data_IF_580823229375
#
_entry.id   IF_580823229375
#
_cell.length_a   1.000
_cell.length_b   1.000
_cell.length_c   1.000
_cell.angle_alpha   90.00
_cell.angle_beta   90.00
_cell.angle_gamma   90.00
#
_symmetry.space_group_name_H-M   'P 1'
#
loop_
_entity.id
_entity.type
_entity.pdbx_description
1 polymer ?
#
# COMPACT_ATOMS: atom_id res chain seq x y z
N UNK A 1 4.53 -1.16 6.72
CA UNK A 1 5.65 -0.97 7.28
C UNK A 1 6.26 -0.01 8.09
N UNK A 2 7.00 -0.01 9.25
CA UNK A 2 7.51 1.22 9.76
C UNK A 2 8.22 2.29 9.63
N UNK A 3 9.14 1.43 8.83
CA UNK A 3 10.45 2.67 8.33
C UNK A 3 10.90 1.46 7.14
N UNK A 4 11.90 2.56 6.52
CA UNK A 4 12.68 1.38 5.58
C UNK A 4 13.84 0.38 5.69
N UNK A 5 14.12 0.59 7.16
CA UNK A 5 14.87 -1.12 7.44
C UNK A 5 14.55 -2.10 6.99
N UNK A 6 12.59 -1.94 7.84
CA UNK A 6 11.72 -3.34 7.64
C UNK A 6 11.49 -3.92 6.23
N UNK A 7 11.14 -3.04 5.31
CA UNK A 7 11.33 -2.79 3.50
C UNK A 7 12.57 -3.23 3.28
N UNK A 8 13.72 -2.64 3.69
CA UNK A 8 14.72 -3.48 2.66
C UNK A 8 15.05 -4.94 3.58
N UNK A 9 14.73 -5.55 4.77
CA UNK A 9 14.97 -6.86 5.80
C UNK A 9 13.89 -7.76 4.70
N UNK A 10 12.70 -7.12 4.32
CA UNK A 10 11.58 -7.84 3.18
C UNK A 10 12.33 -8.35 2.31
N UNK A 11 12.57 -7.32 1.24
CA UNK A 11 13.58 -7.59 0.17
C UNK A 11 14.71 -8.89 0.30
N UNK A 12 15.45 -8.68 1.46
CA UNK A 12 16.60 -9.25 1.75
C UNK A 12 16.04 -10.68 1.92
N UNK A 13 14.95 -10.79 2.41
CA UNK A 13 14.60 -12.00 2.82
C UNK A 13 13.60 -13.19 1.82
N UNK A 14 12.62 -12.03 1.22
CA UNK A 14 12.42 -12.61 -0.57
C UNK A 14 13.61 -12.91 -1.30
N UNK A 15 14.48 -12.85 -1.52
CA UNK A 15 15.58 -12.58 -2.34
C UNK A 15 16.17 -13.65 -2.25
N UNK A 16 16.51 -14.39 -0.71
CA UNK A 16 17.32 -15.66 -0.28
C UNK A 16 16.10 -16.60 -0.64
N UNK A 17 14.84 -16.25 -0.24
CA UNK A 17 13.46 -17.87 -0.34
C UNK A 17 13.41 -17.98 -1.85
N UNK A 18 13.99 -17.24 -2.86
CA UNK A 18 13.49 -17.05 -3.95
C UNK A 18 14.67 -18.14 -5.14
N UNK A 19 13.97 -19.49 -5.57
CA UNK A 19 14.97 -19.92 -6.37
C UNK A 19 15.71 -18.90 -7.50
N UNK A 20 16.71 -19.87 -8.45
CA UNK A 20 17.31 -19.31 -9.29
C UNK A 20 16.15 -18.57 -10.30
N UNK A 21 16.16 -17.81 -11.27
CA UNK A 21 15.55 -17.08 -12.41
C UNK A 21 13.90 -17.01 -11.64
N UNK A 22 13.80 -16.73 -10.20
CA UNK A 22 12.47 -16.50 -9.80
C UNK A 22 12.51 -14.63 -9.50
N UNK A 23 10.91 -14.52 -9.57
CA UNK A 23 10.48 -12.93 -9.45
C UNK A 23 9.75 -12.58 -8.98
N UNK A 24 10.16 -11.55 -8.00
CA UNK A 24 9.10 -10.77 -6.76
C UNK A 24 8.33 -9.89 -7.72
N UNK A 25 7.01 -9.86 -7.39
CA UNK A 25 6.03 -8.92 -7.70
C UNK A 25 5.53 -8.07 -6.87
N UNK A 26 5.09 -6.92 -6.54
CA UNK A 26 4.59 -6.41 -5.39
C UNK A 26 3.79 -4.97 -6.08
N UNK A 27 3.65 -4.62 -5.49
CA UNK A 27 2.89 -3.03 -5.36
C UNK A 27 2.84 -2.25 -4.28
N UNK A 28 2.74 -0.72 -4.53
CA UNK A 28 2.48 -0.07 -3.45
C UNK A 28 1.65 1.23 -3.94
N UNK A 29 1.46 2.39 -2.66
CA UNK A 29 1.28 3.06 -3.26
C UNK A 29 2.43 4.38 -3.52
N UNK A 30 1.78 4.95 -5.09
CA UNK A 30 3.35 6.11 -5.18
C UNK A 30 2.99 7.45 -4.44
N UNK A 31 4.24 8.22 -3.86
CA UNK A 31 4.25 9.51 -3.29
C UNK A 31 2.80 10.41 -3.86
N UNK A 32 2.51 10.59 -4.83
CA UNK A 32 1.72 11.65 -5.95
C UNK A 32 0.29 10.41 -5.07
N UNK A 33 -0.45 9.42 -4.75
CA UNK A 33 -1.14 8.99 -4.07
C UNK A 33 -1.45 9.63 -2.79
N UNK A 34 -0.12 9.07 -1.67
CA UNK A 34 0.19 9.52 -0.48
C UNK A 34 -0.04 10.70 -0.08
N UNK A 35 0.55 11.94 -0.99
CA UNK A 35 0.83 12.84 -0.21
C UNK A 35 -0.04 13.89 -1.44
N UNK A 36 -0.82 13.82 -2.13
CA UNK A 36 -2.01 14.66 -3.00
C UNK A 36 -3.27 14.07 -2.57
N UNK A 37 -3.10 12.60 -2.99
CA UNK A 37 -4.40 12.21 -3.23
C UNK A 37 -5.44 11.62 -2.19
N UNK A 38 -4.87 10.92 -1.24
CA UNK A 38 -4.69 10.36 0.09
C UNK A 38 -5.15 11.58 1.23
N UNK A 39 -4.62 12.94 1.50
CA UNK A 39 -4.95 13.76 2.41
C UNK A 39 -6.17 14.62 2.11
N UNK A 40 -7.30 14.19 3.43
CA UNK A 40 -8.42 14.88 3.39
C UNK A 40 -9.61 13.64 2.40
N UNK A 41 -9.06 12.68 1.97
CA UNK A 41 -9.99 11.65 1.10
C UNK A 41 -11.14 11.00 2.29
N UNK A 42 -12.28 11.34 2.01
CA UNK A 42 -13.20 10.71 2.97
C UNK A 42 -14.81 10.15 1.60
N UNK A 43 -14.35 8.76 2.13
CA UNK A 43 -15.36 7.97 1.73
C UNK A 43 -16.48 7.70 2.26
N UNK A 44 -17.83 7.50 2.11
CA UNK A 44 -18.98 7.15 3.08
C UNK A 44 -19.45 5.73 1.97
N UNK A 45 -20.05 5.01 2.34
CA UNK A 45 -21.05 3.61 1.89
C UNK A 45 -21.90 3.18 2.88
N UNK A 46 -22.96 3.06 2.20
CA UNK A 46 -24.20 2.89 3.24
C UNK A 46 -24.83 1.78 2.07
N UNK A 47 -25.61 0.36 2.63
CA UNK A 47 -26.05 -0.13 2.34
C UNK A 47 -27.15 -0.45 3.21
N UNK A 48 -27.77 -1.79 3.42
CA UNK A 48 -29.23 -2.30 4.24
C UNK A 48 -28.49 -2.91 5.35
N UNK A 49 -27.50 -3.21 4.92
CA UNK A 49 -26.73 -4.76 6.45
C UNK A 49 -25.74 -3.80 6.67
N UNK A 50 -24.90 -2.85 6.13
CA UNK A 50 -23.72 -2.14 7.28
C UNK A 50 -23.38 -0.69 6.17
N UNK A 51 -22.85 0.31 7.25
CA UNK A 51 -22.17 1.33 6.80
C UNK A 51 -20.76 1.53 7.17
N UNK A 52 -20.28 1.88 6.10
CA UNK A 52 -18.43 2.28 6.26
C UNK A 52 -18.30 3.59 6.04
N UNK A 53 -17.55 4.18 6.83
CA UNK A 53 -17.19 5.61 6.87
C UNK A 53 -15.20 5.37 6.39
N UNK A 54 -14.25 5.96 5.53
CA UNK A 54 -13.58 6.09 5.18
C UNK A 54 -13.01 6.99 5.11
N UNK A 55 -11.74 7.89 6.44
CA UNK A 55 -11.51 8.95 6.42
C UNK A 55 -9.88 8.86 6.24
N UNK A 56 -9.28 9.85 5.65
CA UNK A 56 -7.55 9.49 5.56
C UNK A 56 -6.83 10.90 5.97
N UNK A 57 -5.84 10.81 6.69
CA UNK A 57 -4.98 11.98 7.30
C UNK A 57 -3.53 11.94 7.14
N UNK A 58 -2.64 12.50 7.05
CA UNK A 58 -1.43 12.60 6.70
C UNK A 58 -0.72 12.40 7.82
N UNK A 59 0.09 11.13 7.76
CA UNK A 59 0.79 10.68 8.85
C UNK A 59 1.85 11.36 9.91
N UNK A 60 2.76 10.81 10.41
CA UNK A 60 3.70 11.86 11.17
C UNK A 60 4.87 11.61 10.40
N UNK A 61 5.04 10.55 9.75
CA UNK A 61 6.73 10.26 8.71
C UNK A 61 6.34 10.93 7.61
N UNK A 62 7.11 11.10 6.88
CA UNK A 62 7.30 11.62 5.30
C UNK A 62 6.58 10.44 4.69
N UNK A 63 6.09 10.74 3.69
CA UNK A 63 5.23 9.68 3.02
C UNK A 63 4.58 8.74 3.52
N UNK A 64 3.47 8.97 4.56
CA UNK A 64 2.49 8.15 5.50
C UNK A 64 1.10 8.73 5.60
N UNK A 65 0.48 8.08 5.76
CA UNK A 65 -1.01 7.96 5.79
C UNK A 65 -1.77 7.34 6.79
N UNK A 66 -2.99 8.00 7.41
CA UNK A 66 -3.93 7.17 8.43
C UNK A 66 -4.78 7.02 7.85
N UNK A 67 -5.27 5.97 7.70
CA UNK A 67 -7.02 5.88 7.13
C UNK A 67 -7.53 5.37 8.74
N UNK A 68 -8.73 6.35 8.73
CA UNK A 68 -9.65 5.94 9.98
C UNK A 68 -11.00 5.26 9.54
N UNK A 69 -11.18 3.93 9.61
CA UNK A 69 -12.07 3.25 9.48
C UNK A 69 -13.33 3.13 10.10
N UNK A 70 -14.54 3.20 9.80
CA UNK A 70 -16.00 3.09 10.81
C UNK A 70 -16.91 1.91 10.23
N UNK A 71 -16.79 1.53 10.82
CA UNK A 71 -17.87 0.44 10.69
C UNK A 71 -19.17 0.09 11.32
N UNK A 72 -20.48 0.22 10.84
CA UNK A 72 -21.74 -0.32 11.04
C UNK A 72 -21.94 -1.70 10.66
N UNK A 73 -21.79 -2.29 11.72
CA UNK A 73 -21.96 -3.88 10.95
C UNK A 73 -23.25 -4.80 11.87
N UNK A 74 -24.25 -5.08 10.66
CA UNK A 74 -25.93 -5.49 11.09
C UNK A 74 -25.49 -6.86 12.46
N UNK A 75 -26.15 -6.85 13.57
CA UNK A 75 -25.76 -7.82 14.43
C UNK A 75 -26.46 -9.10 14.42
N UNK A 76 -25.35 -10.25 14.13
CA UNK A 76 -25.87 -11.34 13.10
C UNK A 76 -27.47 -12.00 14.42
N UNK A 77 -27.13 -11.83 15.09
CA UNK A 77 -28.59 -12.42 16.37
C UNK A 77 -29.43 -11.69 16.65
N UNK A 78 -29.32 -9.65 16.47
CA UNK A 78 -30.18 -9.16 16.45
C UNK A 78 -30.40 -8.04 15.62
N UNK A 79 -31.77 -8.51 13.74
CA UNK A 79 -31.87 -7.75 13.11
C UNK A 79 -32.01 -6.47 13.29
N UNK A 80 -31.48 -5.35 12.60
CA UNK A 80 -32.09 -3.75 13.27
C UNK A 80 -30.60 -3.41 13.57
N UNK A 81 -30.31 -4.15 14.44
CA UNK A 81 -29.65 -3.60 15.46
C UNK A 81 -27.63 -3.89 15.07
N UNK A 82 -26.99 -2.38 14.95
CA UNK A 82 -25.75 -2.22 14.37
C UNK A 82 -24.54 -2.24 15.78
N UNK A 83 -23.88 -3.05 15.03
CA UNK A 83 -22.23 -3.12 15.79
C UNK A 83 -21.23 -1.95 15.25
N UNK A 84 -20.76 -0.86 16.22
CA UNK A 84 -19.60 -0.06 15.70
C UNK A 84 -18.28 -1.03 16.07
N UNK A 85 -17.76 -0.74 14.89
CA UNK A 85 -15.83 -1.27 15.11
C UNK A 85 -15.59 -0.05 14.29
N UNK A 86 -14.28 0.51 15.30
CA UNK A 86 -13.00 1.34 14.25
C UNK A 86 -11.91 0.67 14.52
N UNK A 87 -11.78 0.81 13.27
CA UNK A 87 -10.16 0.44 12.89
C UNK A 87 -9.30 1.73 12.42
N UNK A 88 -7.72 1.75 12.60
CA UNK A 88 -6.91 2.71 12.28
C UNK A 88 -6.20 2.18 11.22
N UNK A 89 -5.49 1.99 10.23
CA UNK A 89 -4.57 1.75 9.20
C UNK A 89 -3.48 2.28 9.00
N UNK A 90 -2.12 2.08 9.42
CA UNK A 90 -1.19 3.00 8.83
C UNK A 90 -0.27 3.01 7.91
N UNK A 91 -0.64 3.48 6.95
CA UNK A 91 0.58 2.73 5.59
C UNK A 91 1.60 4.26 5.23
N UNK A 92 2.89 3.80 4.84
CA UNK A 92 3.60 4.88 4.26
C UNK A 92 4.28 3.89 3.08
N UNK A 93 4.80 4.92 2.19
CA UNK A 93 5.49 4.64 0.93
C UNK A 93 6.38 5.26 0.85
N UNK A 94 8.00 5.15 -0.15
CA UNK A 94 8.87 5.62 -0.18
C UNK A 94 8.94 6.24 -1.68
N UNK A 95 9.88 6.82 -1.93
CA UNK A 95 10.50 7.50 -3.83
C UNK A 95 10.61 6.23 -4.19
N UNK A 96 10.48 6.42 -5.53
CA UNK A 96 10.47 5.66 -6.55
C UNK A 96 12.25 4.50 -6.29
N UNK A 97 13.17 5.61 -6.74
CA UNK A 97 14.44 6.06 -6.58
C UNK A 97 15.04 5.13 -4.98
N UNK A 98 14.03 5.18 -3.85
CA UNK A 98 14.04 4.57 -2.76
C UNK A 98 14.03 2.54 -3.05
N UNK A 99 13.21 2.42 -3.29
CA UNK A 99 12.26 1.26 -3.70
C UNK A 99 13.42 0.45 -4.48
N UNK A 100 14.04 1.17 -5.78
CA UNK A 100 14.73 0.51 -6.44
C UNK A 100 15.85 0.48 -6.00
N UNK A 101 16.68 1.19 -5.12
CA UNK A 101 18.12 1.20 -4.20
C UNK A 101 17.74 0.19 -3.27
N UNK A 102 16.83 -0.33 -2.51
CA UNK A 102 16.52 -0.92 -1.38
C UNK A 102 16.61 -2.60 -2.05
N UNK A 103 15.79 -2.61 -3.56
CA UNK A 103 15.97 -4.01 -4.52
C UNK A 103 17.43 -4.32 -4.73
N UNK A 104 18.00 -3.51 -5.20
CA UNK A 104 19.25 -3.40 -5.83
C UNK A 104 20.24 -4.35 -4.65
N UNK A 105 20.12 -3.72 -3.51
CA UNK A 105 20.69 -3.70 -2.19
C UNK A 105 20.49 -5.24 -1.57
N UNK A 106 19.94 -5.75 -1.84
CA UNK A 106 18.97 -7.04 -1.80
C UNK A 106 19.62 -8.21 -2.45
N UNK A 107 20.42 -7.75 -4.17
CA UNK A 107 20.71 -8.48 -4.82
C UNK A 107 19.51 -8.65 -6.01
N UNK A 108 18.50 -7.99 -6.41
CA UNK A 108 18.01 -8.02 -7.54
C UNK A 108 18.42 -7.17 -8.67
N UNK A 109 18.86 -7.80 -9.31
CA UNK A 109 20.06 -7.31 -11.04
C UNK A 109 19.20 -6.42 -11.70
N UNK A 110 17.62 -6.92 -12.14
CA UNK A 110 16.97 -6.21 -13.09
C UNK A 110 15.30 -6.19 -12.17
N UNK A 111 14.85 -4.29 -12.54
CA UNK A 111 14.04 -4.32 -11.32
C UNK A 111 12.80 -3.70 -12.79
N UNK A 112 11.97 -3.86 -13.19
CA UNK A 112 10.80 -3.03 -13.95
C UNK A 112 10.00 -2.58 -13.29
N UNK A 113 9.05 -1.58 -13.63
CA UNK A 113 7.90 -0.55 -12.89
C UNK A 113 6.92 -0.08 -13.74
N UNK A 114 5.81 -0.26 -13.14
CA UNK A 114 4.54 -0.07 -14.21
C UNK A 114 3.67 0.35 -12.90
N UNK A 115 2.86 1.17 -14.15
CA UNK A 115 1.66 2.52 -13.30
C UNK A 115 0.23 1.94 -13.96
N UNK A 116 -0.87 1.58 -12.34
CA UNK A 116 -1.93 1.81 -12.52
C UNK A 116 -2.39 0.75 -13.42
N UNK A 117 -2.43 -0.50 -13.14
CA UNK A 117 -2.49 -1.97 -14.01
C UNK A 117 -2.61 -1.73 -15.34
N UNK A 118 -1.66 -0.86 -16.16
CA UNK A 118 -1.37 -0.69 -17.10
C UNK A 118 0.29 -0.93 -17.90
N UNK A 119 0.89 -1.53 -18.89
CA UNK A 119 1.81 -2.44 -19.50
C UNK A 119 3.18 -1.00 -19.15
N UNK A 120 2.51 0.39 -19.30
CA UNK A 120 2.72 1.55 -19.18
C UNK A 120 4.26 1.55 -17.69
N UNK A 121 4.95 2.60 -17.93
CA UNK A 121 6.19 3.25 -16.98
C UNK A 121 5.19 4.56 -16.17
N UNK A 122 5.61 3.96 -14.81
CA UNK A 122 4.74 5.32 -13.93
C UNK A 122 5.05 6.51 -14.71
N UNK A 123 4.28 7.59 -14.34
CA UNK A 123 4.64 9.05 -14.29
C UNK A 123 4.11 9.44 -13.34
N UNK A 124 4.27 11.06 -12.99
CA UNK A 124 4.04 11.76 -11.82
C UNK A 124 3.10 11.88 -11.05
N UNK A 125 1.62 11.89 -11.78
CA UNK A 125 -0.03 11.42 -11.35
C UNK A 125 -0.22 9.57 -10.96
N UNK A 126 1.02 8.79 -11.49
CA UNK A 126 0.18 7.17 -11.32
C UNK A 126 0.18 7.25 -10.05
N UNK A 127 -1.05 6.58 -9.42
CA UNK A 127 -1.15 6.32 -8.28
C UNK A 127 -0.92 4.75 -7.62
N UNK A 128 -0.38 3.87 -8.37
CA UNK A 128 -0.19 2.77 -7.52
C UNK A 128 1.36 2.37 -8.50
N UNK A 129 2.22 1.90 -8.04
CA UNK A 129 3.39 1.07 -8.28
C UNK A 129 3.47 -0.32 -8.48
N UNK A 130 3.93 -0.76 -9.36
CA UNK A 130 4.00 -1.97 -9.65
C UNK A 130 5.12 -2.54 -10.30
N UNK A 131 5.92 -3.52 -9.56
CA UNK A 131 7.26 -3.33 -9.19
C UNK A 131 7.54 -5.08 -9.95
N UNK A 132 8.55 -5.71 -10.80
CA UNK A 132 9.08 -7.03 -11.23
C UNK A 132 10.17 -7.14 -10.77
N UNK A 133 10.71 -7.82 -9.54
CA UNK A 133 12.15 -7.75 -9.57
C UNK A 133 12.47 -9.25 -9.69
N UNK A 134 13.71 -9.52 -10.49
CA UNK A 134 14.42 -10.52 -10.74
C UNK A 134 15.22 -10.93 -10.51
N UNK A 135 15.44 -12.66 -9.80
CA UNK A 135 16.98 -12.94 -9.18
C UNK A 135 17.45 -13.55 -10.48
N UNK A 136 18.49 -13.52 -10.98
CA UNK A 136 19.35 -13.77 -11.92
C UNK A 136 20.79 -13.78 -11.25
#
# INVERSE_FOLDING_TARGET
>A
MENGQEVQQVFDEVYQALEENGRFLFDVHSVYQVDTVFPEYSYHYQSEKFAFLWDSYPGKEPHSIEHFLTFFVEDLDQPEKFIREDELHQERTYSMESYLRMLENSGFSKVEAYGDFTDETPTEETKRWFFVAYKE
#
